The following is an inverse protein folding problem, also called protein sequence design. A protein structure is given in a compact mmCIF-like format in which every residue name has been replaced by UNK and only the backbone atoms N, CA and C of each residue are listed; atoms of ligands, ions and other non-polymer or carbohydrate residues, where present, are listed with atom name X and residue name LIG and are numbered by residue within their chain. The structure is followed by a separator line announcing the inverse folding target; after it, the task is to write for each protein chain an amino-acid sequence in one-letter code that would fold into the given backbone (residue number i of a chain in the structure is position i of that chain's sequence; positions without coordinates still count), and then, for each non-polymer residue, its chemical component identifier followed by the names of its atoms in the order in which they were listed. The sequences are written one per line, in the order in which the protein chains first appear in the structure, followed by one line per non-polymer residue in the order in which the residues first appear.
data_IF_254721770264
#
_entry.id   IF_254721770264
#
_cell.length_a   1.000
_cell.length_b   1.000
_cell.length_c   1.000
_cell.angle_alpha   90.00
_cell.angle_beta   90.00
_cell.angle_gamma   90.00
#
_symmetry.space_group_name_H-M   'P 1'
#
loop_
_entity.id
_entity.type
_entity.pdbx_description
1 polymer ?
#
# COMPACT_ATOMS: atom_id res chain seq x y z
N UNK A 1 22.75 14.38 -3.30
CA UNK A 1 21.43 14.36 -1.84
C UNK A 1 20.46 14.99 -2.20
N UNK A 2 19.75 15.48 -3.18
CA UNK A 2 19.25 15.62 -4.05
C UNK A 2 18.24 14.77 -4.82
N UNK A 3 18.76 13.83 -5.54
CA UNK A 3 18.46 13.15 -6.08
C UNK A 3 17.16 11.58 -5.30
N UNK A 4 17.98 11.40 -3.99
CA UNK A 4 17.09 10.95 -2.77
C UNK A 4 16.17 11.33 -2.14
N UNK A 5 15.86 12.87 -2.00
CA UNK A 5 14.92 13.56 -1.54
C UNK A 5 13.72 13.61 -2.68
N UNK A 6 14.08 13.69 -4.17
CA UNK A 6 13.17 13.58 -5.09
C UNK A 6 12.49 12.27 -5.17
N UNK A 7 13.11 10.92 -4.79
CA UNK A 7 13.18 9.84 -4.91
C UNK A 7 11.92 9.57 -3.70
N UNK A 8 12.46 9.89 -2.34
CA UNK A 8 11.26 9.85 -1.27
C UNK A 8 10.31 11.15 -1.64
N UNK A 9 10.04 11.55 -2.60
CA UNK A 9 8.91 12.32 -2.79
C UNK A 9 8.02 11.62 -3.81
N UNK A 10 8.29 11.10 -4.97
CA UNK A 10 8.18 10.46 -5.83
C UNK A 10 7.29 8.91 -5.33
N UNK A 11 8.19 8.45 -4.14
CA UNK A 11 7.02 6.95 -3.55
C UNK A 11 6.80 7.51 -2.70
N UNK A 12 6.54 8.91 -2.21
CA UNK A 12 5.24 9.13 -1.07
C UNK A 12 4.23 9.64 -2.01
N UNK A 13 4.28 10.76 -2.95
CA UNK A 13 3.45 10.69 -3.78
C UNK A 13 2.49 9.11 -4.35
N UNK A 14 3.61 8.54 -4.83
CA UNK A 14 2.83 7.42 -5.71
C UNK A 14 2.11 6.89 -4.23
N UNK A 15 2.61 6.57 -3.49
CA UNK A 15 1.92 5.80 -2.11
C UNK A 15 0.54 6.18 -1.88
N UNK A 16 0.22 7.55 -1.58
CA UNK A 16 -0.96 8.24 -0.93
C UNK A 16 -1.16 8.31 -2.22
N UNK A 17 -1.42 8.66 -3.83
CA UNK A 17 -2.07 8.64 -4.59
C UNK A 17 -2.90 7.08 -5.03
N UNK A 18 -2.27 5.88 -4.88
CA UNK A 18 -2.65 4.87 -4.43
C UNK A 18 -3.74 4.78 -3.56
N UNK A 19 -3.31 5.01 -2.37
CA UNK A 19 -4.32 4.38 -1.38
C UNK A 19 -5.60 5.78 -1.63
N UNK A 20 -5.43 7.15 -1.97
CA UNK A 20 -6.61 7.85 -2.61
C UNK A 20 -7.62 6.98 -4.00
N UNK A 21 -6.86 6.60 -4.46
CA UNK A 21 -7.37 6.02 -5.70
C UNK A 21 -8.58 4.64 -5.18
N UNK A 22 -7.47 3.84 -4.66
CA UNK A 22 -8.44 2.63 -4.04
C UNK A 22 -9.37 3.16 -2.87
N UNK A 23 -8.81 4.25 -2.12
CA UNK A 23 -10.75 4.63 -0.97
C UNK A 23 -11.79 5.33 -1.99
N UNK A 24 -11.84 5.82 -3.04
CA UNK A 24 -12.62 5.81 -3.86
C UNK A 24 -13.14 5.10 -4.91
N UNK A 25 -12.49 4.09 -5.25
CA UNK A 25 -13.13 2.79 -5.69
C UNK A 25 -14.00 1.83 -4.57
N UNK A 26 -13.39 1.78 -3.88
CA UNK A 26 -14.24 1.05 -2.55
C UNK A 26 -15.48 1.61 -1.91
N UNK A 27 -14.72 3.06 -1.88
CA UNK A 27 -16.04 4.22 -1.41
C UNK A 27 -17.26 4.35 -2.81
N UNK A 28 -16.85 3.87 -3.92
CA UNK A 28 -18.03 4.08 -4.95
C UNK A 28 -18.59 2.49 -5.10
N UNK A 29 -17.92 1.21 -4.61
CA UNK A 29 -18.40 0.12 -5.29
C UNK A 29 -19.23 -0.06 -4.33
N UNK A 30 -18.76 -0.01 -2.83
CA UNK A 30 -19.66 -1.08 -1.70
C UNK A 30 -20.31 -0.30 -0.34
N UNK A 31 -20.36 0.95 -0.38
CA UNK A 31 -20.71 1.98 0.27
C UNK A 31 -19.62 2.56 1.30
N UNK A 32 -19.67 3.72 1.49
CA UNK A 32 -18.52 4.26 2.50
C UNK A 32 -18.04 3.61 3.24
N UNK A 33 -18.50 2.79 4.46
CA UNK A 33 -18.05 2.02 5.47
C UNK A 33 -16.54 1.53 4.83
N UNK A 34 -16.16 0.67 3.47
CA UNK A 34 -15.38 0.30 3.35
C UNK A 34 -14.31 0.51 2.90
N UNK A 35 -14.55 2.05 2.76
CA UNK A 35 -13.56 3.22 2.39
C UNK A 35 -12.42 3.71 3.66
N UNK A 36 -12.69 3.34 4.74
CA UNK A 36 -12.11 3.16 6.06
C UNK A 36 -11.01 1.85 6.14
N UNK A 37 -11.47 0.63 5.24
CA UNK A 37 -10.44 -0.57 5.74
C UNK A 37 -9.43 -0.19 4.45
N UNK A 38 -9.34 0.42 3.38
CA UNK A 38 -8.13 0.61 2.76
C UNK A 38 -7.48 1.59 3.52
N UNK A 39 -7.76 2.51 4.57
CA UNK A 39 -6.73 3.81 5.00
C UNK A 39 -6.38 2.59 6.67
N UNK A 40 -6.87 2.00 6.97
CA UNK A 40 -6.44 0.83 7.99
C UNK A 40 -5.40 -0.08 7.52
N UNK A 41 -5.55 -0.62 6.54
CA UNK A 41 -4.73 -1.71 5.76
C UNK A 41 -3.45 -0.65 5.46
N UNK A 42 -3.57 0.76 5.12
CA UNK A 42 -2.14 1.39 5.11
C UNK A 42 -1.64 1.87 5.97
N UNK A 43 -2.16 2.09 7.00
CA UNK A 43 -1.79 2.62 8.26
C UNK A 43 -1.13 1.05 8.98
N UNK A 44 -2.06 -0.14 8.92
CA UNK A 44 -1.27 -1.10 9.36
C UNK A 44 0.48 -1.66 8.94
N UNK A 45 0.23 -1.52 7.51
CA UNK A 45 1.84 -1.82 6.43
C UNK A 45 2.56 -0.69 6.99
N UNK A 46 2.60 0.40 7.33
CA UNK A 46 3.26 1.31 7.79
C UNK A 46 3.86 0.95 9.49
N UNK A 47 2.90 0.69 10.18
CA UNK A 47 3.07 -0.09 11.57
C UNK A 47 3.95 -1.34 11.46
N UNK A 48 3.72 -2.12 10.61
CA UNK A 48 4.56 -3.58 10.55
C UNK A 48 5.65 -3.17 10.03
N UNK A 49 5.54 -2.35 9.15
CA UNK A 49 7.33 -1.57 8.76
C UNK A 49 7.92 -1.03 10.24
N UNK A 50 7.06 -0.76 10.96
CA UNK A 50 7.92 0.21 12.01
C UNK A 50 8.66 -0.68 12.90
N UNK A 51 7.72 -2.05 13.17
CA UNK A 51 7.76 -3.16 14.28
C UNK A 51 8.76 -3.85 13.48
N UNK A 52 8.94 -4.54 12.20
CA UNK A 52 9.93 -5.05 11.63
C UNK A 52 11.61 -4.12 11.66
N UNK A 53 11.47 -3.03 11.75
CA UNK A 53 13.15 -1.79 11.89
C UNK A 53 13.06 -1.92 13.30
N UNK A 54 12.48 -2.09 14.18
CA UNK A 54 12.73 -2.14 15.81
C UNK A 54 12.95 -3.17 16.18
N UNK A 55 12.68 -4.50 15.41
CA UNK A 55 13.00 -6.03 16.10
C UNK A 55 14.44 -5.95 15.03
N UNK A 56 14.45 -5.85 14.27
CA UNK A 56 15.26 -5.62 13.16
C UNK A 56 16.46 -4.83 12.29
N UNK A 57 16.34 -4.13 13.46
CA UNK A 57 17.18 -2.71 13.08
C UNK A 57 18.85 -3.02 12.88
N UNK A 58 19.07 -4.32 13.41
CA UNK A 58 20.79 -4.56 12.32
C UNK A 58 20.64 -4.65 11.38
N UNK A 59 19.94 -5.05 10.37
CA UNK A 59 19.57 -5.14 9.09
C UNK A 59 19.43 -4.04 8.03
N UNK A 60 18.73 -2.75 9.05
CA UNK A 60 18.60 -1.88 8.11
C UNK A 60 20.14 -0.66 8.46
N UNK A 61 21.13 -1.34 9.35
CA UNK A 61 22.03 -0.26 8.98
C UNK A 61 22.43 -0.42 7.62
N UNK A 62 22.91 -1.41 6.85
CA UNK A 62 23.35 -1.75 5.79
C UNK A 62 22.40 -1.23 4.25
N UNK A 63 21.69 -0.27 4.36
CA UNK A 63 21.05 -0.08 3.30
C UNK A 63 22.14 0.94 1.89
N UNK A 64 22.50 0.12 1.49
CA UNK A 64 23.02 -0.12 0.19
C UNK A 64 22.27 1.24 -0.81
N UNK A 65 22.84 1.81 -1.79
CA UNK A 65 21.79 2.49 -2.89
C UNK A 65 21.19 1.83 -3.78
N UNK A 66 21.92 0.37 -4.32
CA UNK A 66 20.90 -1.10 -4.85
C UNK A 66 20.02 -1.05 -3.89
N UNK A 67 20.34 -1.36 -2.53
CA UNK A 67 19.14 -2.46 -1.83
C UNK A 67 18.11 -1.13 -2.09
N UNK A 68 17.95 0.17 -1.67
CA UNK A 68 16.77 1.36 -2.09
C UNK A 68 16.47 0.81 -3.17
N UNK A 69 17.14 1.10 -4.60
CA UNK A 69 16.37 0.71 -5.86
C UNK A 69 15.77 -0.19 -5.88
N UNK A 70 16.15 -1.76 -5.19
CA UNK A 70 15.72 -3.02 -5.41
C UNK A 70 14.44 -2.76 -4.61
N UNK A 71 14.31 -2.13 -3.14
CA UNK A 71 13.04 -2.22 -2.93
C UNK A 71 11.94 -0.95 -3.37
N UNK A 72 12.37 -0.34 -4.26
CA UNK A 72 11.75 0.83 -4.71
C UNK A 72 10.76 -0.09 -6.17
N UNK A 73 11.40 -1.03 -6.96
CA UNK A 73 11.38 -1.65 -7.74
C UNK A 73 9.96 -2.64 -7.21
N UNK A 74 10.95 -3.35 -6.06
CA UNK A 74 9.70 -4.45 -5.19
C UNK A 74 8.10 -3.49 -4.66
N UNK A 75 8.30 -2.32 -4.60
CA UNK A 75 7.09 -1.25 -4.13
C UNK A 75 6.12 -1.45 -5.38
N UNK A 76 6.96 -0.67 -6.25
CA UNK A 76 5.83 -0.94 -7.75
C UNK A 76 5.44 -2.16 -8.37
N UNK A 77 5.98 -3.08 -7.91
CA UNK A 77 5.43 -4.35 -8.15
C UNK A 77 4.27 -4.95 -7.28
N UNK A 78 4.61 -4.26 -5.82
CA UNK A 78 3.35 -4.43 -4.64
C UNK A 78 2.24 -3.74 -4.74
N UNK A 79 2.31 -2.30 -5.67
CA UNK A 79 1.39 -1.32 -6.36
C UNK A 79 0.43 -2.31 -7.16
N UNK A 80 0.85 -2.93 -8.10
CA UNK A 80 0.13 -3.75 -9.48
C UNK A 80 -0.06 -4.98 -8.56
N UNK A 81 0.28 -5.48 -8.03
CA UNK A 81 -0.39 -6.83 -7.42
C UNK A 81 -1.14 -6.17 -6.33
N UNK A 82 -1.28 -5.26 -5.66
CA UNK A 82 -2.73 -4.43 -4.88
C UNK A 82 -3.66 -4.29 -6.05
N UNK A 83 -3.06 -3.64 -7.44
CA UNK A 83 -4.30 -3.56 -8.23
C UNK A 83 -5.18 -4.58 -9.00
N UNK A 84 -3.94 -5.26 -8.95
CA UNK A 84 -4.75 -6.66 -9.39
C UNK A 84 -5.13 -7.32 -9.12
N UNK A 85 -5.17 -7.83 -7.76
CA UNK A 85 -5.79 -8.49 -6.46
C UNK A 85 -7.10 -7.47 -6.31
N UNK A 86 -7.08 -6.37 -6.14
CA UNK A 86 -8.72 -5.65 -5.74
C UNK A 86 -9.42 -5.88 -7.25
N UNK A 87 -8.95 -5.97 -8.63
CA UNK A 87 -9.74 -5.93 -9.72
C UNK A 87 -10.11 -8.09 -9.80
N UNK A 88 -9.15 -8.97 -9.11
CA UNK A 88 -9.84 -10.15 -9.23
C UNK A 88 -10.51 -10.24 -7.89
N UNK A 89 -10.79 -9.66 -6.99
CA UNK A 89 -11.75 -9.71 -5.66
C UNK A 89 -13.40 -8.90 -6.53
N UNK A 90 -14.20 -9.59 -6.84
CA UNK A 90 -15.46 -8.82 -7.34
C UNK A 90 -16.05 -8.94 -6.04
N UNK A 91 -15.32 -8.13 -5.26
CA UNK A 91 -16.29 -7.98 -3.36
C UNK A 91 -17.75 -8.02 -3.83
N UNK A 92 -18.73 -8.42 -4.33
CA UNK A 92 -19.93 -8.79 -4.55
C UNK A 92 -20.97 -8.99 -3.45
N UNK A 93 -20.64 -7.53 -2.65
CA UNK A 93 -21.46 -7.54 -0.93
C UNK A 93 -22.92 -7.72 -0.90
N UNK A 94 -23.58 -7.58 -2.45
CA UNK A 94 -24.89 -7.64 -2.49
C UNK A 94 -25.24 -9.17 -2.25
N UNK A 95 -24.36 -10.12 -2.76
CA UNK A 95 -24.33 -11.26 -2.87
C UNK A 95 -24.48 -12.18 -1.59
N UNK A 96 -23.64 -11.50 -0.81
CA UNK A 96 -23.68 -12.08 0.68
C UNK A 96 -24.99 -11.26 1.64
N UNK A 97 -25.67 -10.19 1.17
CA UNK A 97 -27.10 -10.09 1.85
C UNK A 97 -28.15 -10.50 1.50
N UNK A 98 -28.08 -11.54 -0.27
CA UNK A 98 -29.45 -11.71 -0.63
C UNK A 98 -29.29 -13.49 -0.12
N UNK A 99 -28.34 -14.10 0.08
CA UNK A 99 -28.11 -15.13 0.45
C UNK A 99 -29.41 -15.88 1.60
N UNK A 100 -29.97 -15.45 2.03
CA UNK A 100 -31.45 -15.63 2.81
C UNK A 100 -32.40 -16.38 1.99
#
# INVERSE_FOLDING_TARGET
MTLLYLAIFLVSVATLSFQIVLTRVFSLAQGYHFAFLVVSIALLGFGVSGTILSLFGSLVRDLTPKRLSYLAFLFSLGCLGGYVLVNYTPFDSYQIAWDR
#
